data_IF_922288746871
#
_entry.id   IF_922288746871
#
_cell.length_a   1.000
_cell.length_b   1.000
_cell.length_c   1.000
_cell.angle_alpha   90.00
_cell.angle_beta   90.00
_cell.angle_gamma   90.00
#
_symmetry.space_group_name_H-M   'P 1'
#
loop_
_entity.id
_entity.type
_entity.pdbx_description
1 polymer ?
#
# COMPACT_ATOMS: atom_id res chain seq x y z
N UNK A 1 6.77 -4.85 -19.23
CA UNK A 1 6.67 -4.94 -17.81
C UNK A 1 5.28 -6.34 -17.49
N UNK A 2 5.22 -6.29 -16.49
CA UNK A 2 4.37 -7.77 -15.95
C UNK A 2 4.04 -7.37 -14.97
N UNK A 3 2.46 -7.53 -14.49
CA UNK A 3 1.70 -7.48 -13.36
C UNK A 3 2.28 -8.22 -12.88
N UNK A 4 2.52 -8.16 -11.40
CA UNK A 4 2.94 -9.26 -10.18
C UNK A 4 1.71 -9.31 -9.43
N UNK A 5 0.69 -9.71 -9.98
CA UNK A 5 -0.57 -9.95 -9.26
C UNK A 5 -1.01 -11.51 -9.78
N UNK A 6 -1.04 -12.39 -9.01
CA UNK A 6 -2.36 -13.46 -9.35
C UNK A 6 -3.76 -13.17 -10.37
N UNK A 7 -3.81 -14.04 -11.32
CA UNK A 7 -4.60 -13.57 -12.53
C UNK A 7 -6.24 -13.88 -11.35
N UNK A 8 -6.34 -15.19 -10.42
CA UNK A 8 -7.56 -15.21 -10.01
C UNK A 8 -7.50 -14.10 -8.84
N UNK A 9 -6.51 -13.72 -8.13
CA UNK A 9 -6.51 -12.58 -7.40
C UNK A 9 -7.12 -11.45 -8.12
N UNK A 10 -6.62 -11.27 -9.43
CA UNK A 10 -6.89 -9.82 -10.15
C UNK A 10 -8.46 -9.87 -10.57
N UNK A 11 -9.05 -11.15 -10.75
CA UNK A 11 -10.09 -10.54 -11.71
C UNK A 11 -11.52 -10.91 -9.75
N UNK A 12 -11.04 -12.04 -8.89
CA UNK A 12 -11.39 -11.25 -7.70
C UNK A 12 -11.38 -10.03 -7.38
N UNK A 13 -10.59 -9.01 -7.75
CA UNK A 13 -10.75 -7.50 -7.39
C UNK A 13 -11.83 -7.25 -8.63
N UNK A 14 -11.49 -7.34 -9.71
CA UNK A 14 -12.17 -6.82 -10.44
C UNK A 14 -13.74 -6.86 -10.45
N UNK A 15 -14.14 -8.24 -10.09
CA UNK A 15 -15.76 -8.47 -10.29
C UNK A 15 -16.05 -7.54 -8.88
N UNK A 16 -15.31 -7.52 -8.03
CA UNK A 16 -15.53 -6.56 -6.64
C UNK A 16 -15.95 -5.11 -6.75
N UNK A 17 -15.46 -4.60 -8.08
CA UNK A 17 -15.27 -3.27 -8.29
C UNK A 17 -15.48 -2.73 -10.03
N UNK A 18 -16.15 -3.63 -10.51
CA UNK A 18 -16.86 -3.27 -11.51
C UNK A 18 -17.99 -2.64 -11.44
N UNK A 19 -19.37 -2.76 -10.75
CA UNK A 19 -20.08 -1.90 -10.51
C UNK A 19 -19.82 -0.89 -10.24
N UNK A 20 -18.93 -0.32 -9.59
CA UNK A 20 -18.80 1.12 -9.04
C UNK A 20 -19.17 2.07 -9.86
N UNK A 21 -19.48 3.62 -9.51
CA UNK A 21 -20.62 4.56 -10.27
C UNK A 21 -19.38 5.17 -10.45
N UNK A 22 -18.58 5.17 -10.01
CA UNK A 22 -17.06 6.19 -10.52
C UNK A 22 -16.04 5.26 -12.21
N UNK A 23 -16.74 4.27 -12.26
CA UNK A 23 -16.60 3.82 -13.52
C UNK A 23 -17.81 4.14 -14.59
N UNK A 24 -18.72 4.69 -14.51
CA UNK A 24 -19.36 4.79 -15.26
C UNK A 24 -19.84 7.00 -15.37
N UNK A 25 -19.17 7.52 -16.54
CA UNK A 25 -19.84 8.62 -16.59
C UNK A 25 -20.95 8.80 -17.55
N UNK A 26 -21.28 10.15 -17.24
CA UNK A 26 -22.79 10.53 -18.45
C UNK A 26 -22.04 11.13 -19.11
N UNK A 27 -20.77 11.30 -20.04
CA UNK A 27 -20.16 11.59 -21.11
C UNK A 27 -20.14 10.87 -22.58
N UNK A 28 -19.63 11.66 -23.44
CA UNK A 28 -19.91 11.08 -24.63
C UNK A 28 -18.19 10.58 -25.17
N UNK A 29 -17.29 10.70 -23.99
CA UNK A 29 -15.86 10.11 -24.03
C UNK A 29 -16.23 8.89 -22.97
N UNK A 30 -16.05 7.53 -23.48
CA UNK A 30 -16.55 6.62 -22.96
C UNK A 30 -14.67 6.56 -22.11
N UNK A 31 -15.13 5.65 -21.25
CA UNK A 31 -13.75 5.44 -19.77
C UNK A 31 -13.25 4.43 -20.41
N UNK A 32 -12.35 4.24 -20.11
CA UNK A 32 -11.47 2.70 -20.38
C UNK A 32 -11.76 1.97 -19.42
N UNK A 33 -11.93 0.67 -20.03
CA UNK A 33 -12.49 -0.79 -19.09
C UNK A 33 -11.87 -0.39 -17.86
N UNK A 34 -12.90 -0.76 -17.26
CA UNK A 34 -12.35 -1.31 -15.83
C UNK A 34 -11.13 -2.02 -15.31
N UNK A 35 -11.16 -3.12 -15.89
CA UNK A 35 -10.28 -4.10 -15.77
C UNK A 35 -8.54 -3.42 -16.57
N UNK A 36 -8.59 -2.59 -17.07
CA UNK A 36 -7.80 -1.58 -17.96
C UNK A 36 -7.04 -0.67 -17.03
N UNK A 37 -8.23 0.12 -16.05
CA UNK A 37 -8.05 0.94 -15.48
C UNK A 37 -7.41 0.56 -13.89
N UNK A 38 -7.72 -0.92 -13.67
CA UNK A 38 -7.61 -1.63 -12.54
C UNK A 38 -5.74 -2.33 -12.90
N UNK A 39 -5.41 -2.68 -14.24
CA UNK A 39 -4.04 -3.26 -14.29
C UNK A 39 -2.96 -1.69 -14.57
N UNK A 40 -3.36 -0.51 -14.93
CA UNK A 40 -2.63 0.71 -14.49
C UNK A 40 -2.77 1.20 -13.09
N UNK A 41 -3.34 0.62 -12.45
CA UNK A 41 -3.09 1.36 -11.00
C UNK A 41 -2.61 0.17 -10.48
N UNK A 42 -2.84 -1.07 -10.35
CA UNK A 42 -1.70 -1.91 -9.93
C UNK A 42 -0.10 -2.01 -10.32
N UNK A 43 0.06 -1.70 -11.72
CA UNK A 43 1.56 -1.30 -12.25
C UNK A 43 2.05 -0.10 -11.34
N UNK A 44 1.02 0.89 -11.11
CA UNK A 44 1.78 2.22 -10.73
C UNK A 44 1.97 1.89 -8.97
N UNK A 45 0.87 0.78 -8.63
CA UNK A 45 1.09 0.64 -7.00
C UNK A 45 2.48 -0.16 -6.61
N UNK A 46 2.72 -1.33 -7.87
CA UNK A 46 3.41 -1.85 -7.70
C UNK A 46 5.15 -1.60 -7.37
N UNK A 47 4.94 -0.64 -7.96
CA UNK A 47 6.39 0.41 -8.74
C UNK A 47 6.75 1.32 -8.03
N UNK A 48 5.93 1.88 -7.00
CA UNK A 48 5.83 2.67 -5.85
C UNK A 48 7.08 2.85 -4.83
N UNK A 49 8.21 2.98 -5.52
CA UNK A 49 9.52 2.54 -4.74
C UNK A 49 10.58 2.19 -5.24
N UNK A 50 10.46 1.83 -6.67
CA UNK A 50 11.42 1.89 -7.40
C UNK A 50 11.39 2.36 -9.06
N UNK A 51 11.94 3.54 -8.79
CA UNK A 51 11.44 4.67 -9.80
C UNK A 51 11.27 4.70 -11.07
N UNK A 52 9.96 4.00 -10.94
CA UNK A 52 9.25 4.33 -12.38
C UNK A 52 8.41 5.17 -12.22
N UNK A 53 8.58 6.50 -13.06
CA UNK A 53 8.22 8.04 -13.03
C UNK A 53 6.51 7.63 -14.00
N UNK A 54 5.27 8.32 -14.06
CA UNK A 54 4.10 8.04 -14.31
C UNK A 54 4.31 8.25 -16.04
N UNK A 55 5.57 8.67 -16.20
CA UNK A 55 6.03 8.72 -18.11
C UNK A 55 6.15 7.46 -18.86
N UNK A 56 6.80 6.48 -17.55
CA UNK A 56 7.31 5.10 -18.19
C UNK A 56 5.64 4.43 -17.87
N UNK A 57 4.78 4.85 -16.95
CA UNK A 57 3.35 3.93 -17.06
C UNK A 57 2.64 4.24 -18.60
N UNK A 58 2.96 6.31 -18.56
CA UNK A 58 1.93 6.55 -19.93
C UNK A 58 2.63 5.92 -21.40
N UNK A 59 3.94 5.69 -21.29
CA UNK A 59 4.17 4.93 -22.90
C UNK A 59 3.74 3.31 -22.86
N UNK A 60 3.82 2.80 -21.53
CA UNK A 60 3.19 1.25 -21.80
C UNK A 60 1.81 1.18 -21.90
N UNK A 61 1.14 2.17 -21.37
CA UNK A 61 -0.07 2.15 -21.13
C UNK A 61 -0.56 2.64 -22.83
N UNK A 62 0.39 3.44 -23.24
CA UNK A 62 -0.34 3.99 -24.46
C UNK A 62 -1.14 5.23 -24.00
N UNK A 63 -1.05 5.75 -23.15
CA UNK A 63 -2.26 6.90 -23.01
C UNK A 63 -1.50 8.25 -22.02
N UNK A 64 -2.24 9.19 -22.01
CA UNK A 64 -1.41 10.45 -21.27
C UNK A 64 -1.72 10.32 -19.88
N UNK A 65 -0.57 11.46 -19.51
CA UNK A 65 -0.45 11.32 -18.09
C UNK A 65 -1.93 11.86 -17.15
N UNK A 66 -2.33 12.34 -18.02
CA UNK A 66 -3.92 12.76 -17.20
C UNK A 66 -5.09 11.27 -16.84
N UNK A 67 -5.06 11.10 -17.95
CA UNK A 67 -5.56 9.67 -17.95
C UNK A 67 -5.34 8.09 -17.36
N UNK A 68 -3.44 8.46 -17.24
CA UNK A 68 -3.42 7.45 -15.94
C UNK A 68 -3.43 7.86 -14.68
N UNK A 69 -3.49 9.38 -14.21
CA UNK A 69 -4.12 10.07 -13.02
C UNK A 69 -5.57 9.19 -12.64
N UNK A 70 -5.62 9.84 -13.77
CA UNK A 70 -7.96 9.49 -13.34
C UNK A 70 -8.35 7.92 -13.22
N UNK A 71 -7.19 7.16 -14.20
CA UNK A 71 -7.46 5.44 -13.78
C UNK A 71 -6.95 5.58 -12.42
N UNK A 72 -5.76 5.89 -11.78
CA UNK A 72 -5.45 5.53 -10.62
C UNK A 72 -6.62 5.84 -9.63
N UNK A 73 -7.01 7.35 -9.50
CA UNK A 73 -7.85 8.02 -8.63
C UNK A 73 -9.44 7.38 -8.95
N UNK A 74 -9.41 6.76 -9.72
CA UNK A 74 -11.46 6.11 -9.82
C UNK A 74 -10.80 4.69 -9.27
N UNK A 75 -9.85 3.77 -9.92
CA UNK A 75 -9.56 2.87 -8.90
C UNK A 75 -9.52 2.48 -7.40
N UNK A 76 -8.72 3.84 -7.04
CA UNK A 76 -8.43 4.03 -5.74
C UNK A 76 -9.39 4.38 -4.73
N UNK A 77 -10.70 5.02 -5.39
CA UNK A 77 -11.99 5.49 -5.07
C UNK A 77 -12.87 4.20 -4.65
N UNK A 78 -12.78 3.47 -5.76
CA UNK A 78 -13.81 2.18 -5.42
C UNK A 78 -13.45 1.18 -4.68
N UNK A 79 -11.54 1.14 -4.26
CA UNK A 79 -11.13 0.53 -3.19
C UNK A 79 -11.18 0.81 -1.73
N UNK A 80 -11.26 2.29 -1.48
CA UNK A 80 -11.27 2.59 -0.66
C UNK A 80 -12.92 2.95 -0.02
N UNK A 81 -13.99 2.75 -0.72
CA UNK A 81 -15.42 2.65 -0.14
C UNK A 81 -15.49 1.38 0.60
N UNK A 82 -13.84 0.15 -0.11
CA UNK A 82 -14.43 -1.33 0.92
C UNK A 82 -13.40 -1.18 1.60
N UNK A 83 -12.61 0.34 2.34
CA UNK A 83 -11.89 0.07 3.57
C UNK A 83 -12.63 -0.53 4.58
N UNK A 84 -13.46 -0.70 5.07
CA UNK A 84 -14.04 -1.31 6.55
C UNK A 84 -14.13 -2.61 6.70
N UNK A 85 -13.85 -3.05 4.97
CA UNK A 85 -14.45 -4.76 4.98
C UNK A 85 -13.11 -5.34 5.04
N UNK A 86 -12.04 -4.59 4.90
CA UNK A 86 -11.26 -5.69 4.40
C UNK A 86 -9.68 -4.97 5.31
N UNK A 87 -10.26 -3.62 6.08
CA UNK A 87 -9.19 -2.88 7.15
C UNK A 87 -9.80 -2.58 8.72
N UNK A 88 -9.60 -3.73 9.17
CA UNK A 88 -10.36 -3.17 10.06
C UNK A 88 -9.60 -3.84 11.65
N UNK A 89 -9.93 -3.11 12.32
CA UNK A 89 -9.15 -4.23 13.94
C UNK A 89 -9.83 -4.70 14.52
N UNK A 90 -8.82 -6.12 14.83
CA UNK A 90 -10.03 -7.70 15.35
C UNK A 90 -10.48 -7.16 16.76
N UNK A 91 -11.53 -7.39 17.28
CA UNK A 91 -12.33 -7.06 17.98
C UNK A 91 -11.24 -7.85 19.67
N UNK A 92 -11.26 -7.19 20.52
CA UNK A 92 -10.37 -7.87 21.90
C UNK A 92 -10.18 -8.87 22.08
N UNK A 93 -11.57 -9.11 22.01
CA UNK A 93 -12.53 -11.07 22.15
C UNK A 93 -12.33 -11.74 20.86
N UNK A 94 -11.71 -11.16 20.18
CA UNK A 94 -11.51 -12.35 18.79
C UNK A 94 -10.50 -13.27 18.84
N UNK A 95 -10.99 -14.51 18.08
CA UNK A 95 -9.67 -15.68 17.92
C UNK A 95 -8.21 -14.66 17.19
N UNK A 96 -8.80 -13.64 16.63
CA UNK A 96 -7.54 -13.42 15.70
C UNK A 96 -6.52 -12.55 16.91
N UNK A 97 -7.27 -11.82 17.85
CA UNK A 97 -6.81 -11.26 18.95
C UNK A 97 -6.33 -12.15 19.88
N UNK A 98 -6.57 -13.39 19.72
CA UNK A 98 -5.97 -14.56 21.20
C UNK A 98 -4.62 -14.92 20.75
N UNK A 99 -4.82 -15.13 18.79
CA UNK A 99 -3.95 -15.56 18.11
C UNK A 99 -2.42 -14.47 18.28
N UNK A 100 -2.82 -13.43 18.28
CA UNK A 100 -1.75 -11.97 17.79
C UNK A 100 -1.10 -12.18 19.34
N UNK A 101 -2.52 -12.47 20.38
CA UNK A 101 -1.46 -11.97 21.30
C UNK A 101 -1.02 -13.55 21.93
N UNK A 102 -1.06 -14.39 21.50
CA UNK A 102 -0.11 -15.70 21.84
C UNK A 102 1.04 -15.66 21.21
N UNK A 103 0.97 -15.24 19.86
CA UNK A 103 1.87 -14.74 19.30
C UNK A 103 3.12 -13.77 20.20
N UNK A 104 2.48 -12.75 20.36
CA UNK A 104 3.68 -11.76 21.12
C UNK A 104 4.24 -12.62 22.45
N UNK A 105 3.12 -12.91 22.58
CA UNK A 105 3.50 -13.60 24.73
C UNK A 105 4.75 -14.94 23.81
N UNK A 106 4.66 -15.53 22.89
CA UNK A 106 5.70 -16.77 22.16
C UNK A 106 6.86 -15.97 21.73
N UNK A 107 6.76 -14.92 21.61
CA UNK A 107 8.29 -14.32 20.52
C UNK A 107 8.63 -12.61 20.99
N UNK A 108 7.79 -12.01 22.09
CA UNK A 108 8.33 -11.02 22.98
C UNK A 108 8.44 -11.02 24.63
N UNK A 109 8.55 -9.71 24.88
CA UNK A 109 8.46 -9.26 26.03
C UNK A 109 7.39 -9.43 26.99
N UNK A 110 6.96 -10.30 28.37
CA UNK A 110 5.99 -10.38 28.95
C UNK A 110 5.28 -9.18 28.95
N UNK A 111 5.32 -7.33 29.15
CA UNK A 111 4.68 -6.16 29.27
C UNK A 111 3.87 -6.36 28.17
N UNK A 112 4.08 -7.16 26.63
CA UNK A 112 3.91 -6.96 25.23
C UNK A 112 3.01 -7.96 25.00
N UNK A 113 2.84 -8.86 26.15
CA UNK A 113 1.85 -10.26 25.80
C UNK A 113 0.06 -9.51 25.76
N UNK A 114 -0.58 -8.66 25.71
CA UNK A 114 -1.34 -7.79 25.43
C UNK A 114 -1.75 -7.18 24.19
N UNK A 115 -0.47 -6.82 23.42
CA UNK A 115 -0.99 -6.24 22.12
C UNK A 115 -0.67 -7.19 20.92
N UNK A 116 -1.53 -6.40 20.29
CA UNK A 116 -2.40 -7.02 18.75
C UNK A 116 -1.84 -6.29 17.68
N UNK A 117 -1.34 -5.63 17.70
CA UNK A 117 -0.99 -4.73 16.59
C UNK A 117 0.74 -4.63 16.81
N UNK A 118 1.48 -4.62 15.67
CA UNK A 118 2.91 -4.10 16.00
C UNK A 118 3.54 -2.92 15.13
N UNK A 119 3.75 -1.47 15.47
CA UNK A 119 4.22 -0.84 14.60
C UNK A 119 5.79 -1.14 13.92
N UNK A 120 5.73 -1.00 12.48
CA UNK A 120 7.23 -1.56 12.18
C UNK A 120 7.93 0.12 12.34
N UNK A 121 9.64 -0.03 12.39
CA UNK A 121 10.31 0.85 12.87
C UNK A 121 9.79 2.79 12.78
N UNK A 122 10.19 2.85 14.46
CA UNK A 122 10.78 4.40 14.44
C UNK A 122 11.52 5.40 13.85
N UNK A 123 11.20 6.40 13.30
CA UNK A 123 12.12 7.39 12.65
C UNK A 123 12.20 8.19 13.52
N UNK A 124 14.05 8.74 14.07
CA UNK A 124 14.20 9.76 14.86
C UNK A 124 14.93 10.44 14.09
N UNK A 125 14.28 11.57 13.74
CA UNK A 125 14.08 12.84 13.00
C UNK A 125 15.84 13.44 13.99
N UNK A 126 16.73 13.97 12.23
CA UNK A 126 17.77 14.63 12.65
C UNK A 126 17.41 16.21 12.72
N UNK A 127 18.39 16.56 13.07
CA UNK A 127 18.62 17.98 12.58
C UNK A 127 19.18 18.74 11.81
N UNK A 128 20.35 17.64 11.35
CA UNK A 128 21.48 18.37 10.24
C UNK A 128 21.64 17.09 9.84
N UNK A 129 22.19 16.80 8.39
CA UNK A 129 22.75 15.87 7.46
C UNK A 129 23.79 15.31 8.32
N UNK A 130 24.08 13.97 8.58
CA UNK A 130 25.28 13.33 8.94
C UNK A 130 26.63 13.22 8.26
N UNK A 131 27.05 13.57 8.67
CA UNK A 131 28.80 13.75 7.80
C UNK A 131 29.23 12.68 7.08
N UNK A 132 28.68 11.10 7.55
CA UNK A 132 29.20 9.88 7.30
C UNK A 132 27.76 9.28 6.41
N UNK A 133 27.97 9.25 5.12
CA UNK A 133 26.59 8.77 4.49
C UNK A 133 25.32 9.23 5.16
N UNK A 134 25.42 10.68 4.92
CA UNK A 134 24.28 11.39 5.27
C UNK A 134 23.17 11.52 4.33
N UNK A 135 23.27 11.23 2.66
CA UNK A 135 22.56 11.39 2.24
C UNK A 135 21.63 9.73 1.84
N UNK A 136 22.34 8.50 2.79
CA UNK A 136 21.29 7.15 3.13
C UNK A 136 20.79 7.50 4.16
N UNK A 137 20.58 8.58 4.91
CA UNK A 137 19.52 9.34 5.97
C UNK A 137 18.58 9.74 5.48
N UNK A 138 18.69 10.47 4.21
CA UNK A 138 17.39 11.19 3.41
C UNK A 138 16.25 10.19 3.08
N UNK A 139 15.02 10.44 4.30
CA UNK A 139 14.08 9.54 3.83
C UNK A 139 13.11 9.86 2.62
N UNK A 140 12.01 9.10 2.76
CA UNK A 140 10.72 9.24 2.05
C UNK A 140 10.27 10.87 2.16
N UNK A 141 10.20 11.26 3.29
CA UNK A 141 9.65 12.67 4.05
C UNK A 141 10.39 13.68 3.88
N UNK A 142 11.70 13.55 2.94
CA UNK A 142 12.29 14.40 2.89
C UNK A 142 12.78 15.35 4.46
N UNK A 143 13.42 14.24 5.07
CA UNK A 143 14.07 14.52 6.18
C UNK A 143 15.21 13.56 6.54
N UNK A 144 16.37 13.97 7.23
CA UNK A 144 16.92 13.59 7.32
C UNK A 144 16.23 12.71 8.97
N UNK A 145 16.69 11.25 9.19
CA UNK A 145 16.08 10.49 10.07
C UNK A 145 16.97 9.08 9.90
N UNK A 146 16.83 8.53 11.52
CA UNK A 146 17.35 7.19 11.60
C UNK A 146 16.58 6.41 11.73
N UNK A 147 16.39 5.17 11.17
CA UNK A 147 15.21 4.27 12.08
C UNK A 147 15.74 3.61 13.08
N UNK A 148 14.72 3.09 13.61
CA UNK A 148 14.90 2.41 14.97
C UNK A 148 14.17 1.32 14.73
N UNK A 149 14.90 0.36 14.60
CA UNK A 149 14.10 -1.32 15.19
C UNK A 149 14.53 -2.03 15.94
N UNK A 150 13.26 -2.20 16.85
CA UNK A 150 13.87 -3.34 18.32
C UNK A 150 14.00 -4.27 17.64
N UNK A 151 14.99 -5.06 17.80
CA UNK A 151 15.06 -6.56 17.50
C UNK A 151 15.00 -7.48 18.74
N UNK A 152 14.99 -8.26 18.71
CA UNK A 152 14.47 -9.57 20.05
C UNK A 152 14.91 -10.53 19.45
N UNK A 153 16.19 -10.26 20.28
CA UNK A 153 17.24 -11.64 20.30
C UNK A 153 16.91 -12.72 20.99
N UNK A 154 16.18 -14.12 20.33
CA UNK A 154 15.60 -14.81 21.68
C UNK A 154 16.87 -16.24 21.96
N UNK A 155 17.75 -15.83 22.83
CA UNK A 155 19.10 -16.95 23.23
C UNK A 155 18.50 -18.21 23.88
#
# INVERSE_FOLDING_TARGET
MKLCVNPDIFDNILDQISDHPVFHNQSNNPQLPVAVQLAIFLNCAGHYGNAASNQDICQWAGISIGSVTNCTNCVMTALLEQHDTFINFPALDSDDAACARHYVRSRSCPEWQNGILAVDGSLFNLHQKLGHYGESFYSRKSQYSLNCQVFYLFI
#
